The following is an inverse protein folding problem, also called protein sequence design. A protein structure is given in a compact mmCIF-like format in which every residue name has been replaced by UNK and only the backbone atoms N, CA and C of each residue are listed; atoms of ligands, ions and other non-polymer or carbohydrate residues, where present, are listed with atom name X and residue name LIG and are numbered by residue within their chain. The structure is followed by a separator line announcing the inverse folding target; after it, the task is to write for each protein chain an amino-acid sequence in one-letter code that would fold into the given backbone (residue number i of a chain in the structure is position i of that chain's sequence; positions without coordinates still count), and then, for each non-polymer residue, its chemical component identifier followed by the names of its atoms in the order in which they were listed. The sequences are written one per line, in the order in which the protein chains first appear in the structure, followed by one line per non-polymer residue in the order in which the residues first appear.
data_IF_203319114122
#
_entry.id   IF_203319114122
#
_cell.length_a   1.000
_cell.length_b   1.000
_cell.length_c   1.000
_cell.angle_alpha   90.00
_cell.angle_beta   90.00
_cell.angle_gamma   90.00
#
_symmetry.space_group_name_H-M   'P 1'
#
loop_
_entity.id
_entity.type
_entity.pdbx_description
1 polymer ?
#
# COMPACT_ATOMS: atom_id res chain seq x y z
N UNK A 1 5.71 -1.56 -5.31
CA UNK A 1 6.16 -0.54 -5.25
C UNK A 1 7.41 -0.99 -3.70
N UNK A 2 8.12 0.27 -3.30
CA UNK A 2 9.08 0.73 -2.16
C UNK A 2 8.64 2.01 -1.58
N UNK A 3 8.56 1.95 -0.85
CA UNK A 3 8.60 3.16 0.21
C UNK A 3 10.05 2.78 1.32
N UNK A 4 9.55 3.58 2.17
CA UNK A 4 10.92 3.97 2.89
C UNK A 4 10.12 4.80 4.60
N UNK A 5 10.71 4.01 5.42
CA UNK A 5 10.74 4.70 7.19
C UNK A 5 11.53 6.06 6.97
N UNK A 6 11.48 6.67 8.12
CA UNK A 6 11.63 8.33 8.16
C UNK A 6 13.46 7.29 8.79
N UNK A 7 13.71 6.22 9.04
CA UNK A 7 14.66 5.56 9.12
C UNK A 7 16.06 5.40 7.42
N UNK A 8 15.20 5.07 6.93
CA UNK A 8 15.79 4.90 5.71
C UNK A 8 15.50 3.45 5.35
N UNK A 9 14.63 2.37 5.76
CA UNK A 9 14.69 0.97 5.39
C UNK A 9 13.33 0.77 4.52
N UNK A 10 13.52 0.06 3.90
CA UNK A 10 12.29 -0.02 2.85
C UNK A 10 11.10 -0.90 2.89
N UNK A 11 9.97 -0.24 2.63
CA UNK A 11 8.73 -1.23 3.11
C UNK A 11 8.54 -1.59 1.66
N UNK A 12 8.38 -2.93 0.93
CA UNK A 12 7.42 -3.26 0.10
C UNK A 12 6.33 -3.34 -0.09
N UNK A 13 5.34 -2.75 -0.92
CA UNK A 13 3.75 -2.83 -1.19
C UNK A 13 3.75 -3.81 -2.19
N UNK A 14 3.14 -4.79 -2.67
CA UNK A 14 2.40 -5.06 -3.88
C UNK A 14 0.90 -5.26 -3.92
N UNK A 15 0.45 -5.01 -5.42
CA UNK A 15 -0.90 -4.68 -5.51
C UNK A 15 -1.51 -6.06 -6.76
N UNK A 16 -2.26 -6.73 -6.25
CA UNK A 16 -2.70 -7.62 -6.85
C UNK A 16 -4.60 -7.39 -7.21
N UNK A 17 -5.28 -7.51 -8.52
CA UNK A 17 -6.41 -7.65 -8.64
C UNK A 17 -6.70 -8.70 -9.13
N UNK A 18 -8.07 -9.32 -9.07
CA UNK A 18 -8.32 -10.92 -9.13
C UNK A 18 -9.58 -10.57 -10.02
N UNK A 19 -10.11 -9.54 -10.77
CA UNK A 19 -11.04 -9.28 -11.11
C UNK A 19 -12.38 -9.05 -10.44
N UNK A 20 -11.99 -9.10 -8.95
CA UNK A 20 -13.53 -8.80 -8.22
C UNK A 20 -13.05 -7.88 -7.37
N UNK A 21 -11.85 -8.25 -6.19
CA UNK A 21 -11.19 -7.40 -5.23
C UNK A 21 -9.31 -6.84 -5.21
N UNK A 22 -9.19 -5.46 -5.11
CA UNK A 22 -8.07 -5.42 -4.93
C UNK A 22 -7.16 -5.84 -3.73
N UNK A 23 -6.78 -6.80 -3.92
CA UNK A 23 -5.80 -6.89 -2.29
C UNK A 23 -4.03 -5.82 -2.56
N UNK A 24 -3.81 -5.62 -0.99
CA UNK A 24 -2.61 -5.03 -1.06
C UNK A 24 -1.93 -6.07 0.23
N UNK A 25 -0.43 -5.92 -0.30
CA UNK A 25 0.50 -6.83 0.52
C UNK A 25 1.37 -6.00 0.99
N UNK A 26 1.69 -5.70 2.36
CA UNK A 26 2.86 -4.64 2.57
C UNK A 26 3.64 -5.20 3.54
N UNK A 27 4.68 -5.55 3.19
CA UNK A 27 6.12 -6.17 3.83
C UNK A 27 6.80 -5.08 4.50
N UNK A 28 7.39 -4.88 5.95
CA UNK A 28 8.05 -4.02 6.46
C UNK A 28 8.97 -5.14 7.18
N UNK A 29 9.61 -6.61 7.17
CA UNK A 29 10.17 -7.37 7.48
C UNK A 29 11.84 -6.81 7.01
N UNK A 30 11.89 -5.66 6.31
CA UNK A 30 13.27 -5.10 6.16
C UNK A 30 13.44 -3.81 7.13
N UNK A 31 12.10 -3.62 7.92
CA UNK A 31 12.40 -2.65 8.60
C UNK A 31 12.93 -2.92 9.75
N UNK A 32 14.15 -2.55 10.25
CA UNK A 32 14.98 -3.02 11.22
C UNK A 32 14.43 -2.27 13.27
N UNK A 33 13.55 -1.27 12.96
CA UNK A 33 12.77 -0.97 14.15
C UNK A 33 11.63 -1.40 14.31
N UNK A 34 10.56 -1.70 13.54
CA UNK A 34 9.14 -1.86 12.82
C UNK A 34 9.05 -3.42 13.65
N UNK A 35 7.91 -3.75 13.78
CA UNK A 35 7.34 -5.18 13.77
C UNK A 35 7.79 -6.48 13.01
N UNK A 36 8.42 -6.13 11.91
CA UNK A 36 8.91 -6.76 11.35
C UNK A 36 7.49 -8.13 10.46
N UNK A 37 6.70 -7.26 9.93
CA UNK A 37 5.18 -7.99 9.90
C UNK A 37 5.05 -7.91 7.78
N UNK A 38 4.48 -9.26 7.62
CA UNK A 38 3.68 -9.17 6.10
C UNK A 38 2.21 -8.89 6.92
N UNK A 39 1.74 -7.81 6.71
CA UNK A 39 0.17 -8.00 6.04
C UNK A 39 -0.13 -7.71 4.65
N UNK A 40 -1.66 -8.61 4.90
CA UNK A 40 -2.35 -8.61 3.62
C UNK A 40 -3.95 -8.07 4.05
N UNK A 41 -4.50 -7.52 3.16
CA UNK A 41 -5.57 -6.55 2.73
C UNK A 41 -6.02 -5.90 1.59
N UNK A 42 -7.45 -6.43 2.09
CA UNK A 42 -8.81 -6.36 0.69
C UNK A 42 -9.16 -4.76 0.75
N UNK A 43 -9.06 -4.29 -0.51
CA UNK A 43 -9.90 -2.56 -0.76
C UNK A 43 -10.90 -2.86 -1.89
N UNK A 44 -11.52 -1.40 -2.20
CA UNK A 44 -12.51 -1.56 -3.16
C UNK A 44 -11.68 -0.96 -4.52
N UNK A 45 -11.57 -0.06 -4.55
CA UNK A 45 -11.09 0.57 -5.65
C UNK A 45 -9.78 1.44 -5.43
N UNK A 46 -9.73 1.69 -6.55
CA UNK A 46 -8.08 2.77 -7.08
C UNK A 46 -9.07 4.34 -7.67
N UNK A 47 -8.77 5.10 -7.26
CA UNK A 47 -9.13 6.59 -7.30
C UNK A 47 -7.86 6.97 -8.24
N UNK A 48 -8.39 7.69 -9.22
CA UNK A 48 -7.35 8.35 -9.81
C UNK A 48 -8.18 9.85 -10.27
N UNK A 49 -7.07 10.89 -9.34
CA UNK A 49 -7.26 12.04 -9.57
C UNK A 49 -6.53 12.93 -10.19
N UNK A 50 -6.83 13.60 -11.34
CA UNK A 50 -5.51 13.77 -12.84
C UNK A 50 -4.54 13.14 -12.43
N UNK A 51 -3.17 13.93 -12.43
CA UNK A 51 -2.08 12.61 -12.55
C UNK A 51 -1.72 12.02 -10.58
N UNK A 52 -2.70 11.71 -9.59
CA UNK A 52 -2.60 11.15 -8.46
C UNK A 52 -3.70 9.76 -8.65
N UNK A 53 -2.75 8.69 -7.89
CA UNK A 53 -3.44 7.48 -7.58
C UNK A 53 -3.52 7.17 -6.13
N UNK A 54 -4.84 6.84 -5.81
CA UNK A 54 -5.37 6.86 -4.51
C UNK A 54 -6.10 5.05 -3.65
N UNK A 55 -5.80 4.83 -3.06
CA UNK A 55 -6.53 3.25 -2.74
C UNK A 55 -7.98 3.98 -1.78
N UNK A 56 -9.16 3.51 -1.91
CA UNK A 56 -9.82 3.30 -0.68
C UNK A 56 -10.55 1.91 -0.78
N UNK A 57 -11.21 2.62 0.24
CA UNK A 57 -12.34 1.53 0.88
C UNK A 57 -11.62 0.11 1.26
N UNK A 58 -10.32 0.14 1.88
CA UNK A 58 -9.01 -0.80 2.50
C UNK A 58 -9.69 -1.24 3.93
N UNK A 59 -10.02 -2.52 3.83
CA UNK A 59 -10.76 -3.33 5.47
C UNK A 59 -9.56 -3.13 6.29
N UNK A 60 -10.30 -2.54 7.64
CA UNK A 60 -9.22 -1.67 8.80
C UNK A 60 -8.38 -0.50 8.52
N UNK A 61 -8.89 -0.50 7.77
CA UNK A 61 -7.42 0.97 7.30
C UNK A 61 -8.42 2.19 7.33
N UNK A 62 -7.83 3.31 7.81
CA UNK A 62 -8.59 4.85 7.50
C UNK A 62 -7.83 5.47 6.11
N UNK A 63 -8.92 5.60 5.15
CA UNK A 63 -8.44 6.06 3.81
C UNK A 63 -7.88 7.40 3.77
N UNK A 64 -6.62 7.63 2.85
CA UNK A 64 -6.14 6.91 1.79
C UNK A 64 -5.12 6.70 1.92
N UNK A 65 -4.71 5.01 1.52
CA UNK A 65 -3.75 4.80 0.91
C UNK A 65 -3.11 5.45 -0.28
N UNK A 66 -2.27 6.28 -0.33
CA UNK A 66 -1.50 6.63 -1.79
C UNK A 66 -0.59 6.04 -2.14
N UNK A 67 -0.35 5.91 -3.65
CA UNK A 67 0.18 5.26 -4.33
C UNK A 67 1.20 5.47 -5.02
N UNK A 68 1.14 6.67 -5.17
CA UNK A 68 2.00 7.66 -6.54
C UNK A 68 1.49 8.86 -6.73
N UNK A 69 2.28 9.68 -6.84
CA UNK A 69 2.19 10.97 -7.99
C UNK A 69 2.10 10.28 -9.30
N UNK A 70 1.81 10.43 -10.14
CA UNK A 70 2.04 10.37 -11.83
C UNK A 70 2.99 11.55 -12.42
N UNK A 71 4.29 11.36 -13.09
CA UNK A 71 4.74 12.42 -13.86
C UNK A 71 4.11 12.75 -15.14
#
# INVERSE_FOLDING_TARGET
MVTYTKEGDPILTDLTYNGEQLEITEDTTRDEYGSGEITTFGCEKILVEGNKYSIIGCQGYETPYYLAEGN
#
